data_IF_685679959801
#
_entry.id   IF_685679959801
#
_cell.length_a   1.000
_cell.length_b   1.000
_cell.length_c   1.000
_cell.angle_alpha   90.00
_cell.angle_beta   90.00
_cell.angle_gamma   90.00
#
_symmetry.space_group_name_H-M   'P 1'
#
loop_
_entity.id
_entity.type
_entity.pdbx_description
1 polymer ?
#
# COMPACT_ATOMS: atom_id res chain seq x y z
N UNK A 1 9.56 39.09 12.98
CA UNK A 1 9.29 38.45 11.68
C UNK A 1 9.08 36.91 12.00
N UNK A 2 7.87 36.89 11.37
CA UNK A 2 7.49 35.51 11.84
C UNK A 2 8.53 34.55 10.95
N UNK A 3 8.41 33.76 12.25
CA UNK A 3 8.74 32.28 11.49
C UNK A 3 8.51 31.49 11.10
N UNK A 4 8.33 30.94 9.29
CA UNK A 4 7.50 30.67 8.79
C UNK A 4 7.66 28.99 9.22
N UNK A 5 6.82 28.51 10.17
CA UNK A 5 6.39 27.05 10.40
C UNK A 5 6.24 26.42 9.15
N UNK A 6 6.87 26.00 8.33
CA UNK A 6 7.44 25.15 7.49
C UNK A 6 6.60 23.86 7.90
N UNK A 7 5.32 23.92 7.34
CA UNK A 7 4.05 23.05 7.35
C UNK A 7 4.87 21.47 7.03
N UNK A 8 5.16 20.53 7.22
CA UNK A 8 5.24 19.67 6.64
C UNK A 8 4.36 18.45 6.63
N UNK A 9 3.90 17.47 5.04
CA UNK A 9 2.65 16.95 4.74
C UNK A 9 3.29 15.64 5.98
N UNK A 10 1.75 15.61 6.48
CA UNK A 10 1.75 14.17 6.94
C UNK A 10 1.36 12.94 6.21
N UNK A 11 2.54 12.21 5.56
CA UNK A 11 2.21 11.23 5.18
C UNK A 11 2.47 9.51 5.82
N UNK A 12 0.68 9.00 5.63
CA UNK A 12 0.83 7.27 5.99
C UNK A 12 1.03 6.16 5.10
N UNK A 13 1.94 5.11 5.31
CA UNK A 13 1.88 4.33 4.39
C UNK A 13 1.14 2.88 4.86
N UNK A 14 -0.12 2.83 3.87
CA UNK A 14 -0.78 1.35 4.87
C UNK A 14 -0.23 0.12 4.03
N UNK A 15 0.35 -0.70 4.65
CA UNK A 15 0.38 -2.38 4.49
C UNK A 15 -0.96 -2.98 4.95
N UNK A 16 -1.43 -3.44 3.82
CA UNK A 16 -2.83 -4.28 3.98
C UNK A 16 -2.09 -5.83 3.32
N UNK A 17 -2.90 -6.68 4.07
CA UNK A 17 -2.57 -7.92 3.90
C UNK A 17 -1.37 -8.34 4.33
N UNK A 18 -1.05 -9.58 3.82
CA UNK A 18 0.49 -10.04 3.88
C UNK A 18 1.47 -9.70 2.85
N UNK A 19 1.12 -9.66 1.35
CA UNK A 19 2.44 -8.39 0.88
C UNK A 19 2.24 -7.05 1.08
N UNK A 20 1.22 -6.35 1.40
CA UNK A 20 1.56 -5.31 2.05
C UNK A 20 2.24 -4.97 3.25
N UNK A 21 1.92 -5.98 4.40
CA UNK A 21 2.76 -5.83 5.23
C UNK A 21 4.21 -6.08 5.36
N UNK A 22 4.38 -6.59 4.38
CA UNK A 22 6.14 -7.47 3.46
C UNK A 22 6.71 -6.63 3.19
N UNK A 23 5.37 -5.52 2.05
CA UNK A 23 6.39 -4.62 1.87
C UNK A 23 6.50 -3.23 3.01
N UNK A 24 6.20 -2.60 3.15
CA UNK A 24 5.58 -2.22 4.80
C UNK A 24 6.91 -2.12 5.29
N UNK A 25 7.13 -3.59 5.86
CA UNK A 25 8.44 -4.12 6.53
C UNK A 25 9.79 -3.80 5.67
N UNK A 26 9.94 -3.93 4.81
CA UNK A 26 10.81 -3.71 3.67
C UNK A 26 11.66 -2.11 3.89
N UNK A 27 10.25 -1.43 3.57
CA UNK A 27 10.09 -0.27 3.74
C UNK A 27 11.26 0.51 5.08
N UNK A 28 10.49 0.31 5.79
CA UNK A 28 11.27 0.20 7.60
C UNK A 28 12.97 -0.48 7.70
N UNK A 29 13.02 -1.52 6.61
CA UNK A 29 14.35 -2.01 6.99
C UNK A 29 15.26 -1.02 5.60
N UNK A 30 14.43 -0.65 4.56
CA UNK A 30 15.84 0.43 3.83
C UNK A 30 15.46 2.03 4.30
N UNK A 31 15.23 2.11 5.75
CA UNK A 31 15.42 3.54 5.98
C UNK A 31 14.31 4.43 5.61
N UNK A 32 13.05 4.12 5.13
CA UNK A 32 12.83 5.05 4.53
C UNK A 32 11.99 6.23 5.55
N UNK A 33 11.58 6.98 5.22
CA UNK A 33 11.89 8.69 6.41
C UNK A 33 10.52 9.29 5.80
N UNK A 34 10.22 9.54 7.02
CA UNK A 34 9.17 11.05 6.59
C UNK A 34 7.61 10.51 6.87
N UNK A 35 7.61 8.85 6.39
CA UNK A 35 6.45 8.76 6.95
C UNK A 35 5.85 8.12 7.97
N UNK A 36 4.98 7.95 8.49
CA UNK A 36 4.26 6.85 9.44
C UNK A 36 3.84 5.48 8.88
N UNK A 37 4.16 4.70 9.37
CA UNK A 37 3.82 3.14 8.91
C UNK A 37 2.57 2.32 9.67
N UNK A 38 1.86 1.77 9.01
CA UNK A 38 0.45 1.06 9.38
C UNK A 38 0.44 -0.27 9.26
N UNK A 39 0.28 -1.28 9.44
CA UNK A 39 -0.10 -2.73 9.39
C UNK A 39 -0.95 -2.70 9.49
N UNK A 40 -2.52 -3.07 8.33
CA UNK A 40 -3.82 -3.98 8.72
C UNK A 40 -3.38 -5.21 8.50
N UNK A 41 -3.93 -6.52 8.71
CA UNK A 41 -4.03 -7.80 8.64
C UNK A 41 -4.85 -8.63 9.38
N UNK A 42 -5.62 -9.22 8.76
CA UNK A 42 -6.49 -10.49 9.73
C UNK A 42 -5.84 -11.88 10.28
N UNK A 43 -4.35 -11.70 10.08
CA UNK A 43 -3.25 -12.73 10.25
C UNK A 43 -2.47 -11.99 11.76
N UNK A 44 -2.78 -12.34 12.57
CA UNK A 44 -2.14 -11.89 13.95
C UNK A 44 -1.00 -12.28 14.06
N UNK A 45 -0.59 -13.15 13.39
CA UNK A 45 1.01 -13.76 13.27
C UNK A 45 2.00 -12.62 13.17
N UNK A 46 1.56 -12.49 11.84
CA UNK A 46 2.13 -11.45 10.45
C UNK A 46 2.13 -10.08 11.10
N UNK A 47 1.23 -9.55 11.82
CA UNK A 47 1.12 -8.70 12.63
C UNK A 47 2.22 -8.14 13.56
N UNK A 48 2.61 -9.61 14.63
CA UNK A 48 3.18 -9.56 15.77
C UNK A 48 4.37 -8.98 15.35
N UNK A 49 4.86 -9.98 13.33
CA UNK A 49 6.37 -9.81 13.36
C UNK A 49 6.57 -8.55 12.54
N UNK A 50 6.06 -7.46 12.13
CA UNK A 50 5.89 -6.14 11.61
C UNK A 50 6.44 -4.97 12.31
N UNK A 51 7.39 -4.54 11.98
CA UNK A 51 7.85 -3.51 12.71
C UNK A 51 7.20 -1.81 12.47
N UNK A 52 6.01 -1.89 12.19
CA UNK A 52 5.28 -0.81 11.60
C UNK A 52 4.95 0.26 12.98
N UNK A 53 4.71 1.63 12.92
CA UNK A 53 4.02 2.56 13.71
C UNK A 53 3.08 1.98 14.78
N UNK A 54 1.88 1.58 13.88
CA UNK A 54 0.78 1.19 14.14
C UNK A 54 0.83 0.16 13.44
N UNK A 55 -0.25 -0.52 14.12
CA UNK A 55 -0.60 -2.46 13.86
C UNK A 55 -2.22 -2.74 14.42
N UNK A 56 -2.95 -2.96 12.88
CA UNK A 56 -4.23 -2.96 13.25
C UNK A 56 -5.02 -4.14 12.96
N UNK A 57 -5.31 -5.64 13.83
CA UNK A 57 -5.47 -6.82 13.46
C UNK A 57 -7.29 -6.82 13.39
N UNK A 58 -7.58 -6.37 11.69
CA UNK A 58 -9.27 -6.64 11.89
C UNK A 58 -9.85 -8.12 11.71
N UNK A 59 -9.41 -8.92 12.15
CA UNK A 59 -9.59 -10.30 11.75
C UNK A 59 -9.87 -10.96 13.06
N UNK A 60 -9.27 -10.27 14.15
CA UNK A 60 -10.00 -10.75 15.56
C UNK A 60 -11.36 -11.35 15.61
N UNK A 61 -12.33 -10.82 15.49
CA UNK A 61 -13.32 -11.45 15.85
C UNK A 61 -13.95 -12.18 14.24
N UNK A 62 -13.57 -12.01 13.33
CA UNK A 62 -14.19 -12.39 12.11
C UNK A 62 -13.23 -14.09 11.51
N UNK A 63 -11.95 -13.73 11.61
CA UNK A 63 -11.30 -15.02 11.21
C UNK A 63 -10.29 -15.18 13.03
N UNK A 64 -10.41 -15.03 13.83
CA UNK A 64 -9.62 -15.61 15.00
C UNK A 64 -7.90 -15.22 15.11
N UNK A 65 -7.83 -13.93 14.15
CA UNK A 65 -6.23 -13.63 13.82
C UNK A 65 -5.81 -14.97 13.24
N UNK A 66 -6.53 -15.89 12.37
CA UNK A 66 -5.85 -16.92 11.11
C UNK A 66 -5.76 -16.47 9.98
N UNK A 67 -6.03 -15.23 9.72
CA UNK A 67 -6.27 -14.74 8.32
C UNK A 67 -7.48 -15.25 7.28
N UNK A 68 -7.48 -14.46 6.13
CA UNK A 68 -8.73 -14.63 5.24
C UNK A 68 -9.03 -15.91 4.37
N UNK A 69 -8.50 -16.29 4.71
CA UNK A 69 -8.34 -17.77 3.90
C UNK A 69 -8.54 -17.45 2.12
N UNK A 70 -7.48 -16.72 1.76
CA UNK A 70 -7.55 -16.40 0.38
C UNK A 70 -8.86 -15.74 -0.12
N UNK A 71 -9.81 -15.70 0.74
CA UNK A 71 -10.99 -15.07 0.41
C UNK A 71 -11.31 -13.42 0.90
N UNK A 72 -11.29 -12.58 -0.64
CA UNK A 72 -11.20 -11.12 -0.74
C UNK A 72 -13.18 -10.37 0.12
N UNK A 73 -14.19 -11.50 0.10
CA UNK A 73 -14.94 -11.22 0.84
C UNK A 73 -15.26 -11.37 2.60
N UNK A 74 -13.94 -12.18 2.64
CA UNK A 74 -13.47 -12.11 4.09
C UNK A 74 -13.08 -10.67 4.70
N UNK A 75 -11.85 -10.43 3.70
CA UNK A 75 -11.12 -9.35 4.03
C UNK A 75 -11.69 -8.40 3.90
N UNK A 76 -12.82 -7.88 2.91
CA UNK A 76 -13.63 -6.35 2.86
C UNK A 76 -14.26 -6.51 4.25
N UNK A 77 -15.39 -7.10 4.42
CA UNK A 77 -16.28 -7.57 5.53
C UNK A 77 -15.11 -7.15 6.79
N UNK A 78 -13.88 -7.81 7.26
CA UNK A 78 -13.21 -7.78 8.53
C UNK A 78 -12.53 -6.12 8.47
N UNK A 79 -12.48 -5.48 7.32
CA UNK A 79 -12.03 -4.45 7.39
C UNK A 79 -13.33 -3.29 7.97
N UNK A 80 -14.70 -3.75 7.16
CA UNK A 80 -15.51 -2.52 7.22
C UNK A 80 -15.70 -2.39 8.75
N UNK A 81 -15.91 -4.28 9.63
CA UNK A 81 -16.11 -4.15 10.85
C UNK A 81 -15.19 -3.21 11.91
N UNK A 82 -14.09 -2.78 11.31
CA UNK A 82 -13.16 -2.52 11.91
C UNK A 82 -13.07 -0.65 11.18
N UNK A 83 -13.78 -0.31 10.74
CA UNK A 83 -13.64 1.14 10.02
C UNK A 83 -13.47 2.20 10.98
N UNK A 84 -13.26 2.30 12.09
CA UNK A 84 -13.31 3.13 13.16
C UNK A 84 -12.04 2.80 13.67
N UNK A 85 -11.66 2.00 13.77
CA UNK A 85 -9.75 1.92 14.21
C UNK A 85 -9.04 2.32 12.78
N UNK A 86 -9.72 2.05 11.54
CA UNK A 86 -8.76 2.32 10.48
C UNK A 86 -9.11 3.86 10.67
N UNK A 87 -9.90 4.73 10.71
CA UNK A 87 -10.08 5.89 10.72
C UNK A 87 -9.50 6.76 11.51
N UNK A 88 -9.48 5.94 12.85
CA UNK A 88 -8.21 7.03 13.59
C UNK A 88 -6.82 6.67 13.51
N UNK A 89 -6.71 5.75 13.11
CA UNK A 89 -5.22 5.88 12.36
C UNK A 89 -4.71 6.70 11.06
N UNK A 90 -5.45 6.74 10.51
CA UNK A 90 -5.36 7.88 9.27
C UNK A 90 -5.60 9.58 9.48
N UNK A 91 -6.30 9.08 10.39
CA UNK A 91 -6.73 10.70 11.02
C UNK A 91 -5.47 11.61 11.08
N UNK A 92 -5.63 13.10 10.82
CA UNK A 92 -4.50 14.07 10.48
C UNK A 92 -3.81 14.05 9.06
N UNK A 93 -3.89 12.53 8.38
CA UNK A 93 -2.55 12.37 7.14
C UNK A 93 -3.48 13.21 6.07
N UNK A 94 -2.47 13.75 5.49
CA UNK A 94 -2.60 14.80 4.19
C UNK A 94 -2.57 13.49 2.97
N UNK A 95 -1.55 12.97 3.01
CA UNK A 95 -1.55 12.02 1.95
C UNK A 95 -1.34 10.21 2.38
N UNK A 96 -2.04 9.69 1.98
CA UNK A 96 -2.35 8.05 2.26
C UNK A 96 -1.61 7.13 1.34
N UNK A 97 -0.62 6.56 1.09
CA UNK A 97 -0.33 5.16 0.03
C UNK A 97 -1.28 4.23 0.92
N UNK A 98 -1.57 3.53 -0.30
CA UNK A 98 -2.28 2.03 0.18
C UNK A 98 -1.61 1.19 -0.67
N UNK A 99 -1.17 0.26 -0.10
CA UNK A 99 -0.18 -1.00 -0.71
C UNK A 99 -0.36 -2.10 -0.05
N UNK A 100 -0.94 -3.04 -1.60
CA UNK A 100 -1.61 -4.48 -0.81
C UNK A 100 -0.56 -5.50 -2.55
N UNK A 101 -0.60 -6.66 -2.21
CA UNK A 101 -0.48 -7.61 -3.18
C UNK A 101 -1.78 -8.09 -3.25
N UNK A 102 -2.51 -8.02 -4.69
CA UNK A 102 -3.58 -8.42 -4.89
C UNK A 102 -3.94 -9.90 -5.59
N UNK A 103 -4.82 -10.64 -5.49
CA UNK A 103 -4.91 -11.76 -5.39
C UNK A 103 -4.92 -12.62 -4.58
N UNK A 104 -5.06 -12.17 -3.41
CA UNK A 104 -5.25 -12.55 -1.47
C UNK A 104 -6.32 -12.44 -1.16
N UNK A 105 -6.43 -12.37 0.10
CA UNK A 105 -7.82 -12.30 0.61
C UNK A 105 -7.63 -10.74 1.32
N UNK A 106 -7.00 -10.89 2.74
CA UNK A 106 -6.75 -9.65 3.44
C UNK A 106 -6.56 -8.10 2.05
N UNK A 107 -5.61 -8.29 1.26
CA UNK A 107 -5.24 -7.14 0.71
C UNK A 107 -6.03 -6.62 -0.31
N UNK A 108 -6.75 -7.78 -1.29
CA UNK A 108 -7.71 -7.10 -2.59
C UNK A 108 -8.87 -6.66 -2.11
N UNK A 109 -9.32 -7.86 -0.62
CA UNK A 109 -10.48 -6.97 -0.09
C UNK A 109 -10.68 -5.80 1.02
N UNK A 110 -9.83 -5.44 1.37
CA UNK A 110 -9.47 -4.60 2.90
C UNK A 110 -8.87 -3.26 2.24
N UNK A 111 -8.05 -3.31 1.17
CA UNK A 111 -7.24 -2.27 0.52
C UNK A 111 -8.52 -1.31 -0.02
N UNK A 112 -9.91 -1.52 -0.96
CA UNK A 112 -10.64 -0.71 -0.62
C UNK A 112 -11.32 0.22 -0.15
N UNK A 113 -11.51 -0.68 1.71
CA UNK A 113 -12.18 0.18 2.62
C UNK A 113 -11.09 1.25 2.92
N UNK A 114 -9.97 0.64 2.93
CA UNK A 114 -8.79 1.32 3.97
C UNK A 114 -8.60 2.86 2.89
N UNK A 115 -8.61 3.25 1.92
CA UNK A 115 -8.80 3.69 0.98
C UNK A 115 -10.09 4.37 0.77
N UNK A 116 -10.90 4.21 0.96
CA UNK A 116 -12.06 4.97 0.92
C UNK A 116 -12.32 5.85 2.21
N UNK A 117 -11.77 5.17 3.51
CA UNK A 117 -11.76 5.85 4.70
C UNK A 117 -10.61 6.95 4.63
N UNK A 118 -9.22 6.81 3.66
CA UNK A 118 -8.65 7.93 3.54
C UNK A 118 -9.13 8.73 2.85
N UNK A 119 -9.89 8.49 1.85
CA UNK A 119 -10.45 9.78 0.82
C UNK A 119 -11.67 10.36 1.48
N UNK A 120 -12.66 9.55 2.64
CA UNK A 120 -13.10 10.60 3.25
C UNK A 120 -12.89 11.70 4.26
N UNK A 121 -11.59 11.45 4.71
CA UNK A 121 -10.70 12.03 5.91
C UNK A 121 -10.37 13.18 4.78
N UNK A 122 -9.79 13.17 3.80
CA UNK A 122 -9.49 14.43 2.52
C UNK A 122 -8.10 14.35 2.74
N UNK A 123 -7.61 12.91 2.47
CA UNK A 123 -6.17 13.02 2.04
C UNK A 123 -6.11 12.78 0.80
N UNK A 124 -4.96 12.83 -0.19
CA UNK A 124 -4.74 12.09 -1.59
C UNK A 124 -4.43 10.97 -0.74
N UNK A 125 -4.87 10.10 -1.75
CA UNK A 125 -5.10 8.53 -1.35
C UNK A 125 -4.46 8.24 -2.74
N UNK A 126 -2.97 7.23 -2.48
CA UNK A 126 -2.80 6.44 -3.92
C UNK A 126 -2.63 5.38 -3.56
N UNK A 127 -2.75 4.39 -4.45
CA UNK A 127 -2.76 3.02 -4.51
C UNK A 127 -1.39 2.21 -4.96
N UNK A 128 -0.51 1.55 -4.57
CA UNK A 128 1.01 1.11 -5.04
C UNK A 128 0.62 -0.55 -4.78
N UNK A 129 0.14 -1.22 -6.09
CA UNK A 129 -0.38 -2.42 -5.09
C UNK A 129 0.26 -3.40 -6.69
N UNK A 130 0.34 -4.47 -6.20
CA UNK A 130 1.07 -5.58 -7.41
C UNK A 130 -0.27 -6.62 -8.08
N UNK A 131 -0.10 -6.91 -9.21
CA UNK A 131 -0.38 -8.60 -9.72
C UNK A 131 0.41 -9.52 -9.72
N UNK A 132 -0.37 -10.31 -9.37
CA UNK A 132 0.02 -11.78 -9.27
C UNK A 132 1.21 -12.89 -9.93
N UNK A 133 2.15 -12.99 -9.96
CA UNK A 133 2.76 -13.85 -10.74
C UNK A 133 1.96 -14.97 -11.30
N UNK A 134 2.09 -15.13 -12.49
CA UNK A 134 1.55 -16.47 -13.34
C UNK A 134 1.37 -17.73 -12.46
N UNK A 135 2.21 -17.78 -12.20
CA UNK A 135 2.35 -19.06 -11.42
C UNK A 135 1.63 -19.43 -9.84
N UNK A 136 1.39 -18.28 -9.63
CA UNK A 136 -0.10 -18.49 -8.73
C UNK A 136 -1.01 -18.87 -8.67
N UNK A 137 -1.35 -18.67 -9.87
CA UNK A 137 -2.32 -19.26 -10.00
C UNK A 137 -3.46 -18.61 -10.93
N UNK A 138 -4.55 -18.90 -11.93
CA UNK A 138 -5.34 -18.58 -11.89
C UNK A 138 -6.59 -17.66 -11.56
N UNK A 139 -7.01 -18.44 -10.31
CA UNK A 139 -7.81 -18.04 -9.03
C UNK A 139 -6.96 -16.73 -8.50
N UNK A 140 -5.95 -16.75 -8.33
CA UNK A 140 -5.33 -15.23 -7.65
C UNK A 140 -5.58 -14.34 -8.70
N UNK A 141 -5.04 -14.50 -9.99
CA UNK A 141 -5.06 -13.71 -11.24
C UNK A 141 -6.25 -12.70 -11.39
N UNK A 142 -7.35 -13.68 -11.13
CA UNK A 142 -9.37 -13.38 -11.60
C UNK A 142 -9.36 -12.36 -10.11
N UNK A 143 -8.99 -13.03 -9.10
CA UNK A 143 -9.53 -11.96 -8.04
C UNK A 143 -8.84 -10.37 -7.84
N UNK A 144 -7.10 -10.64 -8.35
CA UNK A 144 -6.61 -9.78 -8.46
C UNK A 144 -7.17 -8.40 -9.46
N UNK A 145 -7.45 -8.99 -10.37
CA UNK A 145 -8.16 -8.17 -11.58
C UNK A 145 -9.37 -7.62 -11.00
N UNK A 146 -10.39 -8.25 -10.52
CA UNK A 146 -11.43 -7.53 -9.79
C UNK A 146 -10.95 -6.20 -8.28
N UNK A 147 -10.27 -6.77 -7.27
CA UNK A 147 -9.12 -6.23 -6.18
C UNK A 147 -8.81 -5.04 -6.99
N UNK A 148 -8.34 -5.01 -7.87
CA UNK A 148 -7.71 -3.47 -8.92
C UNK A 148 -9.01 -2.83 -9.32
N UNK A 149 -9.95 -3.22 -9.76
CA UNK A 149 -11.22 -2.37 -10.14
C UNK A 149 -11.72 -1.34 -8.93
N UNK A 150 -11.85 -2.40 -7.55
CA UNK A 150 -12.82 -2.03 -6.60
C UNK A 150 -11.98 -1.17 -5.90
N UNK A 151 -10.23 -1.73 -6.17
CA UNK A 151 -9.43 0.06 -5.72
C UNK A 151 -9.45 0.52 -5.78
N UNK A 152 -9.31 0.90 -7.46
CA UNK A 152 -9.40 2.04 -8.04
C UNK A 152 -10.25 2.98 -8.39
N UNK A 153 -11.39 2.57 -8.12
CA UNK A 153 -12.76 3.27 -7.56
C UNK A 153 -12.59 4.07 -6.36
N UNK A 154 -11.87 4.04 -5.34
CA UNK A 154 -11.47 4.09 -4.37
C UNK A 154 -10.50 5.05 -4.04
N UNK A 155 -9.24 4.93 -4.87
CA UNK A 155 -8.32 6.17 -5.01
C UNK A 155 -7.96 7.19 -5.81
N UNK A 156 -7.38 7.92 -5.40
CA UNK A 156 -7.11 9.21 -6.51
C UNK A 156 -6.14 9.06 -7.70
N UNK A 157 -5.29 7.86 -7.36
CA UNK A 157 -4.27 7.60 -8.12
C UNK A 157 -3.77 6.00 -8.35
N UNK A 158 -3.72 5.39 -8.80
CA UNK A 158 -3.46 3.71 -8.57
C UNK A 158 -2.41 3.14 -9.57
N UNK A 159 -1.46 2.94 -8.95
CA UNK A 159 -0.16 2.40 -9.49
C UNK A 159 -0.33 0.83 -9.75
N UNK A 160 -0.27 -0.09 -10.20
CA UNK A 160 -0.11 -1.22 -10.92
C UNK A 160 0.83 -1.53 -11.48
N UNK A 161 1.60 -2.54 -10.29
CA UNK A 161 2.68 -3.48 -10.59
C UNK A 161 2.85 -4.88 -11.09
N UNK A 162 2.88 -5.49 -12.22
CA UNK A 162 2.48 -6.65 -12.81
C UNK A 162 3.86 -7.75 -12.65
N UNK A 163 3.42 -8.56 -11.57
CA UNK A 163 4.46 -9.04 -11.20
C UNK A 163 5.40 -9.83 -11.82
N UNK A 164 4.76 -10.72 -12.89
CA UNK A 164 5.48 -10.96 -14.51
C UNK A 164 6.50 -10.37 -15.35
N UNK A 165 6.60 -8.90 -14.87
CA UNK A 165 7.23 -8.10 -15.61
C UNK A 165 8.71 -8.17 -14.98
N UNK A 166 8.73 -8.45 -13.47
CA UNK A 166 9.90 -8.78 -12.80
C UNK A 166 10.75 -9.85 -12.85
N UNK A 167 9.90 -10.97 -13.54
CA UNK A 167 11.08 -12.07 -14.07
C UNK A 167 11.50 -11.71 -15.25
N UNK A 168 10.92 -10.94 -16.15
CA UNK A 168 11.29 -10.59 -17.56
C UNK A 168 12.98 -10.10 -17.60
N UNK A 169 13.22 -9.04 -16.74
CA UNK A 169 14.35 -8.78 -15.68
C UNK A 169 15.32 -9.11 -15.12
N UNK A 170 14.79 -10.18 -14.27
CA UNK A 170 15.08 -10.84 -13.31
C UNK A 170 16.67 -12.24 -14.22
N UNK A 171 17.25 -12.53 -13.36
CA UNK A 171 18.02 -13.67 -13.73
C UNK A 171 16.96 -15.00 -14.00
N UNK A 172 17.38 -15.89 -14.94
CA UNK A 172 16.88 -17.20 -15.24
C UNK A 172 17.06 -18.53 -14.22
N UNK A 173 17.59 -18.03 -13.12
CA UNK A 173 17.60 -19.09 -11.94
C UNK A 173 16.79 -17.82 -10.38
N UNK A 174 15.92 -17.09 -10.34
CA UNK A 174 15.41 -16.56 -9.10
C UNK A 174 14.82 -17.31 -9.06
N UNK A 175 14.90 -17.58 -7.67
CA UNK A 175 14.06 -18.24 -6.49
C UNK A 175 12.39 -17.84 -6.61
N UNK A 176 11.78 -18.28 -5.93
CA UNK A 176 10.50 -17.93 -5.82
C UNK A 176 10.09 -16.86 -4.54
N UNK A 177 10.90 -17.25 -3.98
CA UNK A 177 11.63 -16.15 -2.44
C UNK A 177 12.13 -15.15 -3.10
N UNK A 178 13.17 -14.82 -3.88
CA UNK A 178 13.95 -13.84 -4.50
C UNK A 178 12.86 -13.10 -5.13
N UNK A 179 11.64 -13.59 -6.45
CA UNK A 179 11.16 -12.71 -6.77
C UNK A 179 9.82 -12.31 -6.11
N UNK A 180 9.19 -12.95 -4.76
CA UNK A 180 8.41 -11.98 -3.96
C UNK A 180 9.85 -10.54 -3.62
N UNK A 181 10.52 -10.91 -2.98
CA UNK A 181 11.55 -9.94 -2.42
C UNK A 181 11.46 -9.04 -3.37
N UNK A 182 11.76 -8.84 -4.83
CA UNK A 182 12.05 -8.31 -5.64
C UNK A 182 10.21 -7.18 -5.81
N UNK A 183 8.74 -8.13 -6.03
CA UNK A 183 8.23 -7.38 -6.14
C UNK A 183 7.92 -6.56 -4.66
N UNK A 184 8.18 -6.87 -3.25
CA UNK A 184 8.08 -6.41 -2.29
C UNK A 184 9.13 -4.60 -2.58
N UNK A 185 10.41 -4.83 -2.68
CA UNK A 185 11.04 -3.95 -3.65
C UNK A 185 11.18 -2.71 -4.68
N UNK A 186 9.89 -3.32 -5.15
CA UNK A 186 9.56 -2.62 -6.65
C UNK A 186 8.33 -1.47 -5.59
N UNK A 187 7.12 -2.21 -5.01
CA UNK A 187 6.53 -0.86 -3.81
C UNK A 187 7.02 -0.40 -3.13
N UNK A 188 8.14 -0.78 -2.61
CA UNK A 188 8.97 0.60 -1.91
C UNK A 188 9.49 1.29 -3.09
N UNK A 189 10.42 1.39 -3.82
CA UNK A 189 10.50 2.25 -5.08
C UNK A 189 9.32 3.29 -5.24
N UNK A 190 8.52 3.15 -5.68
CA UNK A 190 7.03 3.36 -5.93
C UNK A 190 6.35 4.39 -5.08
N UNK A 191 6.53 4.25 -3.35
CA UNK A 191 5.95 4.92 -2.42
C UNK A 191 7.67 5.82 -2.22
N UNK A 192 8.91 5.33 -2.04
CA UNK A 192 9.82 6.34 -2.03
C UNK A 192 9.94 7.54 -3.46
N UNK A 193 9.74 6.98 -4.13
CA UNK A 193 9.88 8.27 -5.14
C UNK A 193 8.53 9.02 -5.07
N UNK A 194 8.36 9.06 -4.79
CA UNK A 194 6.99 10.14 -4.76
C UNK A 194 6.89 10.59 -3.51
N UNK A 195 7.43 10.08 -2.23
CA UNK A 195 7.87 10.68 -1.11
C UNK A 195 9.17 11.58 -0.71
N UNK A 196 10.05 11.07 -1.37
CA UNK A 196 11.29 12.04 -1.59
C UNK A 196 11.09 12.89 -2.58
N UNK A 197 10.19 13.41 -3.25
CA UNK A 197 9.91 14.15 -4.04
C UNK A 197 9.14 15.42 -2.88
N UNK A 198 8.55 15.21 -2.32
CA UNK A 198 7.83 16.20 -0.95
C UNK A 198 8.73 15.99 -0.16
N UNK A 199 9.54 15.12 0.42
CA UNK A 199 10.40 15.41 1.68
C UNK A 199 11.73 15.72 1.77
N UNK A 200 12.33 15.39 0.48
CA UNK A 200 13.74 15.77 0.32
C UNK A 200 13.98 16.77 -0.39
N UNK A 201 14.90 17.78 -0.10
CA UNK A 201 15.29 19.15 -0.49
C UNK A 201 15.76 19.15 -1.38
N UNK A 202 15.72 19.58 -2.79
CA UNK A 202 16.23 19.13 -4.10
C UNK A 202 16.74 20.86 -4.91
N UNK A 203 17.13 20.65 -6.41
CA UNK A 203 17.60 21.64 -7.26
C UNK A 203 16.36 22.26 -7.71
N UNK A 204 15.13 21.18 -7.36
CA UNK A 204 13.79 21.97 -8.14
C UNK A 204 12.86 21.38 -6.72
N UNK A 205 12.24 22.33 -5.96
CA UNK A 205 11.51 22.26 -4.83
C UNK A 205 9.97 22.05 -5.55
N UNK A 206 9.51 20.96 -5.34
CA UNK A 206 8.28 20.45 -5.18
C UNK A 206 7.48 19.76 -4.19
N UNK A 207 6.04 20.66 -3.46
CA UNK A 207 5.71 20.96 -2.29
C UNK A 207 4.50 19.71 -2.84
N UNK A 208 3.83 19.70 -1.16
CA UNK A 208 2.60 18.66 -1.09
C UNK A 208 1.60 19.12 -2.30
N UNK A 209 1.50 20.43 -2.41
CA UNK A 209 -0.01 20.51 -3.07
C UNK A 209 0.48 20.36 -4.50
N UNK A 210 1.73 20.88 -5.31
CA UNK A 210 2.40 20.58 -6.60
C UNK A 210 2.00 18.87 -6.59
N UNK A 211 2.34 18.02 -6.01
CA UNK A 211 1.88 16.68 -6.24
C UNK A 211 0.41 16.55 -6.05
N UNK A 212 -0.28 17.20 -4.83
CA UNK A 212 -1.61 17.06 -4.99
C UNK A 212 -2.57 17.05 -6.24
N UNK A 213 -2.15 18.72 -6.84
CA UNK A 213 -2.33 18.92 -8.32
C UNK A 213 -2.44 17.86 -9.47
N UNK A 214 -1.24 17.35 -9.74
CA UNK A 214 -1.36 16.33 -10.79
C UNK A 214 -2.00 15.04 -10.09
N UNK A 215 -1.87 14.51 -9.04
CA UNK A 215 -2.14 12.99 -8.62
C UNK A 215 -3.58 12.60 -7.94
N UNK A 216 -4.36 14.03 -7.91
CA UNK A 216 -5.46 14.08 -7.21
C UNK A 216 -6.51 13.75 -8.67
N UNK A 217 -7.57 12.94 -7.90
CA UNK A 217 -8.35 11.98 -9.26
C UNK A 217 -7.97 11.71 -10.93
N UNK A 218 -6.56 11.57 -10.66
CA UNK A 218 -5.44 11.34 -11.94
C UNK A 218 -6.02 9.57 -12.06
N UNK A 219 -6.81 8.97 -11.39
CA UNK A 219 -7.09 7.23 -12.28
C UNK A 219 -5.71 6.47 -11.85
N UNK A 220 -5.08 6.20 -13.29
CA UNK A 220 -3.96 5.30 -13.57
C UNK A 220 -2.79 6.21 -13.76
N UNK A 221 -1.96 5.50 -13.14
CA UNK A 221 -0.32 6.17 -13.47
C UNK A 221 0.38 4.79 -13.95
N UNK A 222 1.88 5.04 -14.62
CA UNK A 222 2.70 4.31 -14.61
C UNK A 222 4.10 4.55 -13.90
N UNK A 223 4.53 3.91 -13.61
CA UNK A 223 6.25 4.10 -12.74
C UNK A 223 7.30 3.16 -13.11
N UNK A 224 8.33 3.86 -14.09
CA UNK A 224 9.33 3.80 -14.65
C UNK A 224 10.52 4.07 -13.64
N UNK A 225 11.54 3.12 -13.27
CA UNK A 225 12.64 2.98 -12.63
C UNK A 225 13.89 3.37 -13.59
N UNK A 226 14.80 4.23 -13.29
CA UNK A 226 15.68 4.11 -14.09
C UNK A 226 16.94 4.40 -13.60
N UNK A 227 18.21 3.58 -13.36
CA UNK A 227 19.25 3.75 -13.08
C UNK A 227 20.34 3.96 -13.59
#
# INVERSE_FOLDING_TARGET
MAESQHYQAVIKVVGVGGGGVNAVNRMIEAGLRGVEFIAVNTDAQALLMSDADTKLDIGRDLTRGLGAGADPSIGRKAAEDHEDDIREALEGADMVFVTAGEGGGTGTGAAPVVARVARDLGALTIGVVTRPFIFEGRRRAAQAEDGVTNLRAEVDTLIVIPNDRLLQIADRNISVVDAFRQADQVLLQGVQGITELITTPGLINVDFNDVKSVMQDAGSALMGIGS
#
